data_IF_400870912601
#
_entry.id   IF_400870912601
#
_cell.length_a   1.000
_cell.length_b   1.000
_cell.length_c   1.000
_cell.angle_alpha   90.00
_cell.angle_beta   90.00
_cell.angle_gamma   90.00
#
_symmetry.space_group_name_H-M   'P 1'
#
loop_
_entity.id
_entity.type
_entity.pdbx_description
1 polymer ?
#
# COMPACT_ATOMS: atom_id res chain seq x y z
N UNK A 1 -1.85 0.12 62.72
CA UNK A 1 -2.47 0.82 62.40
C UNK A 1 -3.58 0.30 61.22
N UNK A 2 -4.90 1.29 61.18
CA UNK A 2 -5.64 1.22 60.31
C UNK A 2 -5.50 0.96 59.25
N UNK A 3 -5.70 0.25 58.43
CA UNK A 3 -6.17 -0.61 57.08
C UNK A 3 -6.09 0.84 56.28
N UNK A 4 -5.66 1.24 55.82
CA UNK A 4 -5.35 2.47 54.32
C UNK A 4 -5.92 1.51 53.41
N UNK A 5 -6.84 2.26 52.79
CA UNK A 5 -7.23 2.15 51.48
C UNK A 5 -6.60 2.92 50.02
N UNK A 6 -6.83 1.47 49.74
CA UNK A 6 -5.74 1.75 48.10
C UNK A 6 -6.00 1.33 46.76
N UNK A 7 -7.91 1.33 47.15
CA UNK A 7 -8.33 1.15 45.81
C UNK A 7 -8.02 1.61 44.37
N UNK A 8 -7.77 0.97 43.26
CA UNK A 8 -7.15 1.38 42.15
C UNK A 8 -8.47 1.42 40.48
N UNK A 9 -8.55 2.70 39.72
CA UNK A 9 -9.10 2.88 39.04
C UNK A 9 -8.18 4.02 38.23
N UNK A 10 -7.74 3.35 37.60
CA UNK A 10 -6.47 3.77 36.55
C UNK A 10 -7.30 4.76 35.00
N UNK A 11 -6.69 5.82 35.09
CA UNK A 11 -6.98 7.09 33.67
C UNK A 11 -5.75 7.50 33.52
N UNK A 12 -5.47 7.49 32.12
CA UNK A 12 -4.25 8.50 31.81
C UNK A 12 -4.26 8.48 30.56
N UNK A 13 -2.67 8.69 29.51
CA UNK A 13 -2.56 9.04 28.64
C UNK A 13 -1.54 8.25 28.80
N UNK A 14 -1.68 7.44 27.03
CA UNK A 14 -0.31 6.38 26.55
C UNK A 14 0.29 7.27 25.74
N UNK A 15 1.74 6.93 26.29
CA UNK A 15 2.74 7.73 25.00
C UNK A 15 3.95 6.26 25.00
N UNK A 16 3.83 6.83 24.11
CA UNK A 16 4.89 5.60 23.23
C UNK A 16 6.26 6.35 22.57
N UNK A 17 7.74 5.63 22.24
CA UNK A 17 8.70 6.32 21.70
C UNK A 17 8.84 4.59 21.48
N UNK A 18 10.64 4.42 20.13
CA UNK A 18 11.26 4.00 19.79
C UNK A 18 12.02 3.30 20.86
N UNK A 19 12.10 1.77 21.25
CA UNK A 19 12.71 1.39 22.09
C UNK A 19 14.49 1.74 21.96
N UNK A 20 15.05 1.80 23.18
CA UNK A 20 16.63 2.54 22.73
C UNK A 20 16.64 3.59 22.10
N UNK A 21 16.11 4.60 22.08
CA UNK A 21 16.13 6.48 21.48
C UNK A 21 15.85 7.26 22.49
N UNK A 22 16.61 8.54 22.28
CA UNK A 22 16.18 9.47 23.02
C UNK A 22 15.09 9.99 22.14
N UNK A 23 14.42 9.48 21.91
CA UNK A 23 12.97 10.05 20.63
C UNK A 23 12.12 10.91 21.95
N UNK A 24 11.28 11.67 21.67
CA UNK A 24 10.35 11.89 22.85
C UNK A 24 8.96 11.28 22.56
N UNK A 25 8.61 10.94 23.58
CA UNK A 25 7.71 9.83 24.10
C UNK A 25 6.47 11.03 23.88
N UNK A 26 5.76 10.06 22.62
CA UNK A 26 4.67 10.93 21.94
C UNK A 26 3.23 10.00 22.53
N UNK A 27 2.32 11.38 22.48
CA UNK A 27 0.60 10.67 22.72
C UNK A 27 0.11 9.64 21.78
N UNK A 28 -0.03 8.73 21.95
CA UNK A 28 -0.62 7.74 21.25
C UNK A 28 -2.35 7.82 20.67
N UNK A 29 -2.56 8.77 21.42
CA UNK A 29 -4.41 9.01 21.50
C UNK A 29 -5.54 8.48 22.22
N UNK A 30 -6.98 8.86 22.00
CA UNK A 30 -7.81 7.84 22.61
C UNK A 30 -7.07 6.54 22.87
N UNK A 31 -6.90 5.91 24.27
CA UNK A 31 -6.79 4.66 24.68
C UNK A 31 -7.73 4.18 25.45
N UNK A 32 -8.33 3.34 25.72
CA UNK A 32 -9.50 2.62 26.39
C UNK A 32 -9.26 1.43 27.44
N UNK A 33 -8.11 1.04 26.56
CA UNK A 33 -7.35 -0.35 27.50
C UNK A 33 -5.88 -0.20 27.49
N UNK A 34 -5.00 -0.60 28.70
CA UNK A 34 -3.92 -0.94 28.46
C UNK A 34 -3.99 -2.22 29.90
N UNK A 35 -3.78 -3.22 29.64
CA UNK A 35 -3.31 -4.39 30.13
C UNK A 35 -2.08 -5.42 30.00
N UNK A 36 -1.83 -5.31 30.95
CA UNK A 36 -0.56 -6.37 31.09
C UNK A 36 -0.90 -8.12 31.59
N UNK A 37 -0.95 -8.44 30.90
CA UNK A 37 -0.72 -10.42 31.30
C UNK A 37 0.59 -11.12 32.10
N UNK A 38 0.45 -11.63 32.84
CA UNK A 38 1.78 -12.61 33.51
C UNK A 38 1.67 -14.24 33.25
N UNK A 39 1.74 -14.57 32.04
CA UNK A 39 1.51 -16.47 31.81
C UNK A 39 2.53 -17.08 32.51
N UNK A 40 2.34 -18.07 33.28
CA UNK A 40 2.96 -18.97 34.56
C UNK A 40 3.03 -20.50 34.00
N UNK A 41 4.18 -21.08 34.09
CA UNK A 41 4.06 -22.47 33.80
C UNK A 41 4.41 -23.30 35.27
N UNK A 42 3.98 -23.93 35.20
CA UNK A 42 3.24 -24.60 37.34
C UNK A 42 3.89 -25.99 37.08
N UNK A 43 4.79 -26.35 37.43
CA UNK A 43 5.23 -27.83 37.08
C UNK A 43 4.74 -28.31 39.22
N UNK A 44 3.87 -29.21 38.98
CA UNK A 44 3.38 -29.97 40.35
C UNK A 44 3.99 -31.23 40.22
N UNK A 45 4.17 -31.91 41.32
CA UNK A 45 4.99 -33.31 42.06
C UNK A 45 4.16 -33.97 42.82
N UNK A 46 3.22 -34.81 42.39
CA UNK A 46 1.80 -35.50 43.15
C UNK A 46 3.16 -36.00 44.31
N UNK A 47 2.38 -36.16 45.32
CA UNK A 47 2.80 -37.20 46.50
C UNK A 47 2.12 -38.13 46.46
N UNK A 48 3.27 -39.21 46.13
CA UNK A 48 2.97 -40.68 45.97
C UNK A 48 3.28 -41.45 47.11
N UNK A 49 3.32 -40.91 48.35
CA UNK A 49 3.91 -41.81 49.49
C UNK A 49 2.71 -41.65 50.34
N UNK A 50 0.98 -41.81 49.98
CA UNK A 50 0.25 -41.62 50.44
C UNK A 50 -0.67 -40.36 51.36
N UNK A 51 -1.11 -39.92 51.27
CA UNK A 51 -2.30 -38.71 52.28
C UNK A 51 -2.68 -37.42 51.48
N UNK A 52 -2.54 -37.95 50.04
CA UNK A 52 -3.08 -36.98 48.49
C UNK A 52 -2.44 -35.30 48.60
N UNK A 53 -2.67 -35.07 48.02
CA UNK A 53 -1.82 -33.33 47.54
C UNK A 53 -0.73 -33.52 46.45
N UNK A 54 -0.37 -32.33 46.38
CA UNK A 54 1.10 -32.30 45.87
C UNK A 54 2.25 -32.70 46.62
N UNK A 55 3.28 -33.22 46.66
CA UNK A 55 4.71 -32.99 47.30
C UNK A 55 5.26 -32.05 46.94
N UNK A 56 5.73 -31.35 46.02
CA UNK A 56 5.86 -30.46 45.26
C UNK A 56 5.84 -29.86 43.99
N UNK A 57 5.85 -28.24 44.39
CA UNK A 57 5.27 -27.58 43.15
C UNK A 57 6.14 -26.26 42.65
N UNK A 58 7.04 -25.96 41.07
CA UNK A 58 7.63 -25.17 41.03
C UNK A 58 6.98 -24.40 40.08
N UNK A 59 6.86 -22.78 40.21
CA UNK A 59 5.92 -22.03 38.71
C UNK A 59 7.40 -20.71 38.82
N UNK A 60 6.89 -20.79 37.39
CA UNK A 60 7.90 -19.68 36.54
C UNK A 60 7.04 -18.94 35.90
N UNK A 61 6.90 -17.48 35.82
CA UNK A 61 6.66 -16.59 34.85
C UNK A 61 7.50 -17.03 32.93
N UNK A 62 6.38 -17.21 32.27
CA UNK A 62 7.30 -17.53 30.86
C UNK A 62 7.05 -16.41 29.87
N UNK A 63 6.05 -15.84 30.42
CA UNK A 63 5.63 -14.89 28.95
C UNK A 63 4.64 -13.31 29.68
N UNK A 64 5.43 -12.36 29.16
CA UNK A 64 4.35 -11.09 29.79
C UNK A 64 3.85 -10.46 28.47
N UNK A 65 2.75 -10.18 28.82
CA UNK A 65 2.46 -9.75 27.32
C UNK A 65 1.49 -8.77 27.43
N UNK A 66 0.98 -7.60 26.46
CA UNK A 66 0.22 -6.40 26.96
C UNK A 66 -0.73 -6.37 25.29
N UNK A 67 -2.34 -5.41 25.84
CA UNK A 67 -3.14 -5.40 25.02
C UNK A 67 -3.47 -3.99 25.53
N UNK A 68 -3.31 -3.36 23.97
CA UNK A 68 -3.55 -1.94 23.94
C UNK A 68 -4.74 -1.91 22.94
N UNK A 69 -5.91 -0.71 23.42
CA UNK A 69 -7.10 -0.27 22.55
C UNK A 69 -6.88 0.89 22.26
N UNK A 70 -6.89 1.36 20.96
CA UNK A 70 -6.46 2.45 20.38
C UNK A 70 -7.60 3.28 19.37
N UNK A 71 -8.23 4.14 19.66
CA UNK A 71 -9.64 4.77 18.68
C UNK A 71 -8.99 5.41 17.96
N UNK A 72 -7.95 6.22 17.91
CA UNK A 72 -7.45 7.36 16.86
C UNK A 72 -6.65 6.37 15.93
N UNK A 73 -7.37 6.42 14.89
CA UNK A 73 -6.61 6.36 13.19
C UNK A 73 -5.30 6.94 13.14
N UNK A 74 -4.42 7.18 14.02
CA UNK A 74 -3.46 8.00 13.04
C UNK A 74 -2.47 6.99 12.24
N UNK A 75 -1.65 7.94 11.65
CA UNK A 75 -1.09 6.77 10.71
C UNK A 75 0.19 6.17 11.10
N UNK A 76 0.72 6.92 12.41
CA UNK A 76 1.43 6.16 13.10
C UNK A 76 0.82 4.83 14.04
N UNK A 77 -0.29 4.93 14.89
CA UNK A 77 -1.05 3.93 15.21
C UNK A 77 -1.51 2.70 14.23
N UNK A 78 -1.83 2.93 13.09
CA UNK A 78 -2.14 1.96 12.12
C UNK A 78 -0.98 1.19 11.56
N UNK A 79 0.51 1.65 11.31
CA UNK A 79 1.51 1.36 11.10
C UNK A 79 2.33 0.44 11.89
N UNK A 80 1.91 0.63 13.12
CA UNK A 80 2.67 -0.26 14.45
C UNK A 80 2.09 -1.10 14.45
N UNK A 81 0.48 -1.29 14.47
CA UNK A 81 -0.28 -2.88 14.88
C UNK A 81 -0.21 -3.53 13.12
N UNK A 82 -0.39 -2.84 11.85
CA UNK A 82 0.22 -3.44 10.67
C UNK A 82 1.36 -3.45 10.20
N UNK A 83 2.21 -3.40 11.04
CA UNK A 83 4.10 -3.27 10.50
C UNK A 83 3.74 -2.58 8.89
N UNK A 84 3.67 -1.50 8.94
CA UNK A 84 3.33 -0.67 7.83
C UNK A 84 4.71 0.21 7.26
N UNK A 85 4.96 0.23 6.63
CA UNK A 85 5.60 1.75 5.92
C UNK A 85 4.92 2.86 5.16
N UNK A 86 5.24 3.94 5.68
CA UNK A 86 4.58 5.16 5.27
C UNK A 86 5.42 5.74 4.44
N UNK A 87 4.64 6.09 3.10
CA UNK A 87 5.14 7.10 2.21
C UNK A 87 4.27 8.44 2.36
N UNK A 88 4.94 9.39 2.48
CA UNK A 88 3.81 10.63 2.06
C UNK A 88 4.26 11.36 1.17
N UNK A 89 2.51 11.50 0.54
CA UNK A 89 2.74 12.16 -0.55
C UNK A 89 2.65 13.63 -0.65
N UNK A 90 3.43 14.70 -0.96
CA UNK A 90 2.74 15.91 -1.02
C UNK A 90 1.97 16.28 -2.24
N UNK A 91 1.32 17.68 -2.07
CA UNK A 91 0.14 18.24 -2.92
C UNK A 91 1.32 18.35 -4.29
N UNK A 92 0.58 18.09 -5.48
CA UNK A 92 1.34 17.87 -6.70
C UNK A 92 0.52 18.00 -8.16
N UNK A 93 0.59 19.19 -9.09
CA UNK A 93 -0.14 18.76 -10.72
C UNK A 93 0.57 17.63 -10.97
N UNK A 94 -0.89 16.74 -11.73
CA UNK A 94 -0.67 15.56 -12.35
C UNK A 94 -1.29 16.10 -13.15
N UNK A 95 -0.79 15.44 -14.52
CA UNK A 95 -0.64 15.90 -15.47
C UNK A 95 -0.89 14.54 -16.60
N UNK A 96 -1.96 14.27 -17.88
CA UNK A 96 -1.94 13.05 -18.76
C UNK A 96 -1.85 11.63 -17.82
N UNK A 97 -1.95 11.76 -16.22
CA UNK A 97 -2.06 10.09 -16.29
C UNK A 97 -3.42 9.29 -17.25
N UNK A 98 -2.70 8.21 -17.60
CA UNK A 98 -3.36 7.47 -18.28
C UNK A 98 -4.26 6.90 -17.83
N UNK A 99 -5.54 6.65 -17.66
CA UNK A 99 -7.00 6.49 -17.54
C UNK A 99 -7.10 4.51 -18.06
N UNK A 100 -6.89 4.06 -17.42
CA UNK A 100 -7.31 2.23 -18.29
C UNK A 100 -8.45 1.92 -17.79
N UNK A 101 -9.62 1.94 -18.88
CA UNK A 101 -10.98 2.23 -18.64
C UNK A 101 -11.43 1.17 -19.58
N UNK A 102 -12.41 -0.21 -18.82
CA UNK A 102 -13.07 -1.43 -19.83
C UNK A 102 -14.46 -1.33 -20.77
N UNK A 103 -14.83 0.23 -20.34
CA UNK A 103 -16.01 0.54 -21.17
C UNK A 103 -17.52 -0.05 -20.18
N UNK A 104 -16.95 -0.21 -19.51
CA UNK A 104 -18.82 -0.88 -18.48
C UNK A 104 -19.49 0.28 -17.52
N UNK A 105 -20.87 0.30 -18.05
CA UNK A 105 -21.22 1.01 -16.90
C UNK A 105 -21.53 1.27 -15.26
N UNK A 106 -21.06 2.13 -14.96
CA UNK A 106 -21.24 2.11 -13.27
C UNK A 106 -19.22 1.97 -12.73
N UNK A 107 -18.28 1.40 -14.09
CA UNK A 107 -17.43 1.36 -13.89
C UNK A 107 -16.23 2.75 -13.02
N UNK A 108 -15.35 1.91 -12.38
CA UNK A 108 -14.72 2.86 -11.40
C UNK A 108 -13.50 2.83 -11.97
N UNK A 109 -12.77 3.69 -12.45
CA UNK A 109 -11.75 4.21 -12.90
C UNK A 109 -10.53 5.38 -11.89
N UNK A 110 -10.02 4.72 -10.98
CA UNK A 110 -9.35 4.91 -10.15
C UNK A 110 -7.90 5.86 -10.70
N UNK A 111 -7.75 7.28 -9.67
CA UNK A 111 -7.10 7.84 -9.88
C UNK A 111 -5.17 7.22 -8.60
N UNK A 112 -4.44 7.63 -9.55
CA UNK A 112 -3.93 7.09 -8.92
C UNK A 112 -3.01 7.74 -7.83
N UNK A 113 -3.59 8.88 -7.50
CA UNK A 113 -3.69 9.76 -6.24
C UNK A 113 -4.93 10.44 -5.95
N UNK A 114 -5.17 10.79 -4.60
CA UNK A 114 -6.75 11.65 -4.16
C UNK A 114 -6.68 12.39 -4.83
N UNK A 115 -7.79 13.30 -5.91
CA UNK A 115 -7.54 14.60 -6.62
C UNK A 115 -8.02 15.59 -5.18
N UNK A 116 -7.86 16.80 -5.04
CA UNK A 116 -8.21 18.00 -4.76
C UNK A 116 -9.42 18.15 -5.72
N UNK A 117 -10.68 18.17 -5.16
CA UNK A 117 -12.02 18.32 -5.73
C UNK A 117 -12.60 19.49 -5.53
N UNK A 118 -11.73 20.09 -4.64
CA UNK A 118 -12.20 22.06 -4.83
C UNK A 118 -11.04 22.53 -6.11
N UNK A 119 -10.07 21.89 -6.75
CA UNK A 119 -9.31 22.42 -8.08
C UNK A 119 -9.46 21.80 -9.25
N UNK A 120 -9.73 22.70 -10.32
CA UNK A 120 -10.21 21.66 -11.52
C UNK A 120 -9.49 20.18 -12.19
N UNK A 121 -10.51 19.01 -12.31
CA UNK A 121 -10.14 18.05 -12.42
C UNK A 121 -10.30 17.80 -14.12
N UNK A 122 -9.58 17.51 -15.28
CA UNK A 122 -9.79 17.76 -16.64
C UNK A 122 -9.95 16.28 -17.25
N UNK A 123 -10.62 15.44 -17.71
CA UNK A 123 -10.55 13.72 -18.49
C UNK A 123 -10.43 14.27 -19.99
N UNK A 124 -9.22 14.01 -20.46
CA UNK A 124 -9.20 14.05 -22.18
C UNK A 124 -9.35 12.75 -22.60
N UNK A 125 -10.43 12.37 -23.87
CA UNK A 125 -10.59 11.05 -24.39
C UNK A 125 -9.20 10.59 -24.96
N UNK A 126 -9.12 9.66 -25.25
CA UNK A 126 -8.04 8.87 -26.24
C UNK A 126 -8.16 9.44 -27.45
N UNK A 127 -7.49 10.19 -28.24
CA UNK A 127 -7.61 9.86 -29.72
C UNK A 127 -7.28 9.03 -30.61
N UNK A 128 -7.34 9.25 -31.89
CA UNK A 128 -7.38 8.16 -32.88
C UNK A 128 -6.11 7.59 -32.86
N UNK A 129 -5.68 6.52 -33.45
CA UNK A 129 -4.80 6.36 -33.59
C UNK A 129 -4.04 6.08 -34.32
N UNK A 130 -2.40 6.49 -34.31
CA UNK A 130 -1.53 6.96 -35.98
C UNK A 130 -0.60 6.24 -35.67
N UNK A 131 -0.22 5.40 -36.93
CA UNK A 131 1.11 4.99 -37.77
C UNK A 131 2.24 5.81 -38.34
N UNK A 132 3.18 5.58 -37.91
CA UNK A 132 4.12 6.12 -38.78
C UNK A 132 5.56 5.02 -39.09
N UNK A 133 5.79 4.79 -40.31
CA UNK A 133 7.23 3.92 -40.94
C UNK A 133 8.54 4.73 -41.03
N UNK A 134 9.39 4.01 -41.08
CA UNK A 134 10.98 4.72 -40.96
C UNK A 134 11.94 3.00 -41.53
N UNK A 135 12.43 3.15 -42.87
CA UNK A 135 12.93 2.50 -42.66
C UNK A 135 14.53 2.56 -42.07
N UNK A 136 14.90 1.59 -41.50
CA UNK A 136 16.20 1.37 -40.56
C UNK A 136 17.19 1.71 -41.10
N UNK A 137 18.27 2.21 -41.25
CA UNK A 137 19.47 2.58 -41.39
C UNK A 137 20.25 1.09 -41.88
N UNK A 138 21.10 1.14 -43.07
CA UNK A 138 21.44 0.24 -43.53
C UNK A 138 20.99 -0.85 -44.35
N UNK A 139 19.78 -0.62 -44.70
CA UNK A 139 19.58 -1.23 -45.67
C UNK A 139 19.82 -1.60 -46.51
N UNK A 140 20.00 -3.07 -47.29
CA UNK A 140 20.06 -2.96 -48.85
C UNK A 140 19.32 -2.93 -50.15
N UNK A 141 18.29 -3.35 -49.72
CA UNK A 141 16.95 -2.86 -50.74
C UNK A 141 16.42 -1.55 -50.33
N UNK A 142 15.72 -0.48 -51.28
CA UNK A 142 15.18 0.56 -51.27
C UNK A 142 13.73 0.50 -50.97
N UNK A 143 13.08 -0.52 -51.06
CA UNK A 143 11.38 -0.49 -51.15
C UNK A 143 11.36 0.78 -49.91
N UNK A 144 9.53 0.25 -50.26
CA UNK A 144 8.86 1.35 -48.75
C UNK A 144 7.53 0.61 -48.59
N UNK A 145 7.32 1.15 -47.79
CA UNK A 145 5.97 0.49 -47.17
C UNK A 145 4.85 1.65 -47.03
N UNK A 146 3.74 0.82 -47.58
CA UNK A 146 2.89 2.07 -48.50
C UNK A 146 1.78 1.50 -47.76
N UNK A 147 0.50 2.56 -48.02
CA UNK A 147 -0.85 1.87 -47.12
C UNK A 147 -1.00 1.81 -45.64
N UNK A 148 0.20 2.35 -44.97
CA UNK A 148 0.49 2.01 -43.20
C UNK A 148 -1.06 2.04 -42.94
N UNK A 149 -1.86 1.70 -42.10
CA UNK A 149 -2.97 1.94 -41.48
C UNK A 149 -3.14 1.49 -39.96
N UNK A 150 -3.70 1.89 -39.16
CA UNK A 150 -3.47 1.40 -37.71
C UNK A 150 -5.47 1.49 -36.79
N UNK A 151 -5.80 0.11 -36.71
CA UNK A 151 -7.09 0.21 -36.10
C UNK A 151 -6.86 -0.30 -34.66
N UNK A 152 -6.58 -1.56 -34.11
CA UNK A 152 -6.52 -2.23 -32.60
C UNK A 152 -5.20 -2.41 -32.08
N UNK A 153 -3.87 -2.07 -32.90
CA UNK A 153 -2.83 -2.36 -32.44
C UNK A 153 -2.29 -1.37 -31.51
N UNK A 154 -1.86 -2.11 -30.68
CA UNK A 154 -1.48 -1.17 -28.98
C UNK A 154 -0.20 -0.32 -29.43
N UNK A 155 -0.78 0.67 -28.68
CA UNK A 155 0.93 1.65 -28.62
C UNK A 155 2.10 1.28 -28.58
N UNK A 156 2.93 1.70 -29.07
CA UNK A 156 4.41 1.29 -28.94
C UNK A 156 4.96 0.91 -30.36
N UNK A 157 6.20 0.68 -30.16
CA UNK A 157 6.97 0.37 -31.85
C UNK A 157 7.02 -1.70 -32.02
N UNK A 158 6.74 -1.90 -33.65
CA UNK A 158 6.62 -2.27 -34.12
C UNK A 158 7.79 -2.70 -34.99
N UNK A 159 8.74 -3.88 -35.67
CA UNK A 159 9.66 -4.45 -36.26
C UNK A 159 8.92 -5.18 -37.41
N UNK A 160 9.49 -5.01 -38.15
CA UNK A 160 9.05 -4.91 -39.43
C UNK A 160 10.64 -5.55 -40.32
N UNK A 161 10.72 -7.20 -39.91
CA UNK A 161 12.03 -7.51 -40.48
C UNK A 161 12.10 -8.45 -41.51
N UNK A 162 12.56 -8.01 -42.65
CA UNK A 162 13.02 -9.59 -44.00
C UNK A 162 13.64 -10.70 -43.52
N UNK A 163 13.09 -12.01 -43.45
CA UNK A 163 13.63 -13.09 -43.04
C UNK A 163 14.08 -13.70 -44.69
N UNK A 164 13.86 -12.60 -45.53
CA UNK A 164 14.75 -13.28 -47.21
C UNK A 164 14.17 -11.80 -48.10
N UNK A 165 14.97 -12.24 -49.63
CA UNK A 165 14.40 -10.59 -50.23
C UNK A 165 12.61 -10.85 -50.52
N UNK A 166 11.80 -11.55 -50.16
CA UNK A 166 10.57 -11.77 -50.46
C UNK A 166 9.54 -12.27 -49.54
N UNK A 167 10.07 -12.23 -48.12
CA UNK A 167 9.42 -12.77 -46.94
C UNK A 167 9.74 -11.71 -45.69
N UNK A 168 8.98 -11.45 -44.73
CA UNK A 168 9.04 -10.62 -43.34
C UNK A 168 8.47 -11.10 -42.24
N UNK A 169 9.02 -11.12 -40.92
CA UNK A 169 8.06 -11.29 -40.03
C UNK A 169 8.04 -9.60 -39.19
N UNK A 170 6.90 -9.59 -38.80
CA UNK A 170 6.39 -8.28 -37.43
C UNK A 170 6.31 -8.66 -36.19
N UNK A 171 6.76 -8.31 -35.61
CA UNK A 171 7.30 -8.51 -34.13
C UNK A 171 6.77 -7.03 -33.55
N UNK A 172 5.58 -7.33 -32.24
CA UNK A 172 5.40 -6.01 -31.76
C UNK A 172 6.06 -5.72 -30.28
N UNK A 173 5.51 -4.76 -29.59
CA UNK A 173 5.92 -4.48 -28.25
C UNK A 173 6.30 -5.31 -27.52
N UNK A 174 8.06 -5.42 -26.82
CA UNK A 174 8.03 -6.79 -26.01
C UNK A 174 8.40 -7.92 -26.62
N UNK A 175 8.97 -7.90 -28.01
CA UNK A 175 9.11 -8.83 -29.11
C UNK A 175 7.46 -10.19 -28.74
N UNK A 176 6.99 -9.21 -28.99
CA UNK A 176 5.28 -10.47 -29.42
C UNK A 176 5.45 -10.64 -30.71
N UNK A 177 5.65 -11.86 -31.32
CA UNK A 177 5.33 -12.18 -32.38
C UNK A 177 3.82 -12.03 -32.82
N UNK A 178 3.64 -10.92 -34.06
CA UNK A 178 2.46 -10.48 -34.84
C UNK A 178 2.02 -11.04 -35.79
N UNK A 179 2.83 -11.62 -36.94
CA UNK A 179 2.30 -12.20 -37.81
C UNK A 179 3.80 -12.12 -39.00
N UNK A 180 3.70 -13.18 -40.08
CA UNK A 180 4.59 -12.76 -41.41
C UNK A 180 4.18 -12.80 -42.83
N UNK A 181 4.65 -12.02 -43.56
CA UNK A 181 4.21 -11.46 -44.72
C UNK A 181 4.76 -12.03 -46.00
N UNK A 182 4.74 -11.67 -46.94
CA UNK A 182 5.25 -11.58 -48.89
C UNK A 182 5.25 -9.98 -49.03
N UNK A 183 6.09 -9.65 -49.82
CA UNK A 183 6.77 -8.45 -50.35
C UNK A 183 5.95 -8.24 -51.42
N UNK A 184 5.15 -7.41 -51.53
CA UNK A 184 4.16 -7.32 -52.63
C UNK A 184 2.70 -7.47 -52.34
N UNK A 185 2.79 -8.67 -51.07
CA UNK A 185 1.05 -8.91 -50.69
C UNK A 185 0.80 -7.81 -49.38
N UNK A 186 -0.60 -7.49 -49.45
CA UNK A 186 -1.15 -7.03 -48.25
C UNK A 186 -0.60 -7.49 -46.74
N UNK A 187 -0.46 -7.09 -46.02
CA UNK A 187 -0.30 -8.00 -44.83
C UNK A 187 -1.68 -7.10 -43.81
N UNK A 188 -2.31 -8.27 -43.03
CA UNK A 188 -3.16 -7.63 -41.91
C UNK A 188 -2.52 -8.29 -40.77
N UNK A 189 -2.85 -7.84 -39.80
CA UNK A 189 -2.37 -8.50 -38.59
C UNK A 189 -1.90 -7.66 -37.32
N UNK A 190 -2.40 -8.08 -35.86
CA UNK A 190 -2.37 -7.43 -35.23
C UNK A 190 -2.75 -6.21 -35.05
N UNK A 191 -3.48 -6.09 -35.94
CA UNK A 191 -4.51 -4.38 -35.71
C UNK A 191 -3.69 -3.08 -36.83
N UNK A 192 -2.89 -3.97 -37.22
CA UNK A 192 -2.05 -3.19 -38.24
C UNK A 192 -2.26 -3.80 -39.77
N UNK A 193 -2.41 -2.64 -40.64
CA UNK A 193 -2.22 -3.06 -41.87
C UNK A 193 -1.81 -2.35 -42.95
N UNK A 194 -0.78 -2.92 -44.31
CA UNK A 194 0.27 -2.30 -44.75
C UNK A 194 0.72 -2.99 -46.38
N UNK A 195 1.65 -2.72 -47.13
CA UNK A 195 2.21 -2.94 -48.33
C UNK A 195 3.84 -3.18 -48.16
N UNK A 196 4.83 -3.86 -47.53
CA UNK A 196 5.94 -3.55 -48.47
C UNK A 196 6.34 -3.98 -49.51
N UNK A 197 6.98 -2.88 -50.79
CA UNK A 197 6.94 -3.31 -52.26
C UNK A 197 8.26 -2.56 -52.16
N UNK A 198 8.51 -3.75 -53.31
CA UNK A 198 10.61 -3.83 -53.54
C UNK A 198 10.31 -2.37 -54.63
N UNK A 199 12.02 -1.66 -54.36
CA UNK A 199 12.01 -1.24 -54.90
C UNK A 199 13.06 -1.21 -56.17
N UNK A 200 13.52 -0.47 -56.84
CA UNK A 200 14.48 -1.44 -57.50
C UNK A 200 15.90 -1.69 -57.33
N UNK A 201 16.20 -2.13 -55.46
CA UNK A 201 17.45 -3.01 -55.16
C UNK A 201 16.43 -3.81 -54.55
N UNK A 202 16.84 -4.78 -54.75
CA UNK A 202 15.94 -5.72 -54.04
C UNK A 202 16.65 -5.87 -52.56
N UNK A 203 15.20 -6.41 -51.77
CA UNK A 203 15.45 -6.52 -50.05
C UNK A 203 16.41 -7.58 -50.15
N UNK A 204 17.38 -7.61 -48.34
CA UNK A 204 18.14 -8.85 -48.13
C UNK A 204 17.33 -9.44 -47.13
N UNK A 205 17.83 -10.52 -46.50
CA UNK A 205 17.59 -10.63 -44.98
C UNK A 205 18.10 -10.15 -44.17
N UNK A 206 17.69 -9.47 -42.97
CA UNK A 206 17.87 -8.51 -42.30
C UNK A 206 17.73 -6.81 -42.26
N UNK A 207 17.27 -6.52 -43.65
CA UNK A 207 16.60 -5.79 -43.97
C UNK A 207 15.09 -5.29 -42.98
N UNK A 208 14.83 -4.24 -42.75
CA UNK A 208 13.81 -3.48 -41.67
C UNK A 208 13.42 -2.23 -41.38
N UNK A 209 12.24 -2.76 -41.11
CA UNK A 209 11.43 -0.97 -40.90
C UNK A 209 10.62 -1.11 -39.80
N UNK A 210 10.58 0.12 -39.34
CA UNK A 210 9.91 0.59 -37.87
C UNK A 210 8.71 1.24 -37.78
N UNK A 211 8.02 0.77 -37.33
CA UNK A 211 6.67 1.20 -37.45
C UNK A 211 6.06 1.49 -35.77
N UNK A 212 5.96 2.79 -35.74
CA UNK A 212 5.29 3.69 -34.31
C UNK A 212 4.07 3.86 -34.41
N UNK A 213 3.18 2.79 -33.70
CA UNK A 213 1.79 3.32 -33.59
C UNK A 213 1.79 4.47 -31.80
N UNK A 214 1.15 5.63 -32.28
CA UNK A 214 1.29 6.64 -31.51
C UNK A 214 -0.67 7.39 -31.03
N UNK A 215 -1.09 6.75 -30.03
CA UNK A 215 -2.30 7.42 -29.47
C UNK A 215 -2.43 8.85 -28.85
N UNK A 216 -3.17 9.74 -29.46
CA UNK A 216 -3.50 11.06 -29.77
C UNK A 216 -3.86 11.48 -28.52
N UNK A 217 -4.09 12.63 -28.19
CA UNK A 217 -4.99 13.58 -27.18
C UNK A 217 -6.51 13.59 -28.06
N UNK A 218 -7.69 12.70 -27.48
CA UNK A 218 -9.06 13.35 -28.24
C UNK A 218 -9.44 14.25 -27.61
N UNK A 219 -10.55 15.01 -27.68
CA UNK A 219 -11.58 15.84 -27.38
C UNK A 219 -11.64 15.92 -25.49
N UNK A 220 -11.82 16.96 -25.44
CA UNK A 220 -12.23 17.24 -23.48
C UNK A 220 -13.61 16.30 -23.07
N UNK A 221 -13.48 15.15 -22.50
CA UNK A 221 -14.87 14.77 -21.82
C UNK A 221 -15.57 15.70 -21.16
N UNK A 222 -16.98 15.46 -21.05
CA UNK A 222 -17.83 16.16 -20.01
C UNK A 222 -18.02 15.60 -18.58
N UNK A 223 -18.19 16.49 -17.60
CA UNK A 223 -18.58 15.97 -16.40
C UNK A 223 -20.07 15.86 -16.40
N UNK A 224 -20.64 14.53 -16.10
CA UNK A 224 -22.15 14.38 -16.03
C UNK A 224 -22.41 13.95 -17.05
N UNK A 225 -22.14 13.97 -18.36
CA UNK A 225 -22.25 13.12 -19.79
C UNK A 225 -21.65 11.80 -19.82
N UNK A 226 -20.23 12.42 -19.50
CA UNK A 226 -18.85 11.21 -19.74
C UNK A 226 -18.39 10.72 -18.69
N UNK A 227 -18.50 11.26 -17.33
CA UNK A 227 -17.67 10.88 -17.01
C UNK A 227 -18.74 11.51 -15.08
N UNK A 228 -18.54 10.72 -13.84
CA UNK A 228 -19.11 11.61 -12.93
C UNK A 228 -17.63 11.19 -11.96
N UNK A 229 -17.12 12.51 -11.67
CA UNK A 229 -16.34 12.60 -10.65
C UNK A 229 -16.13 12.33 -9.40
N UNK A 230 -15.50 11.29 -8.78
CA UNK A 230 -15.68 11.30 -7.16
C UNK A 230 -14.28 11.54 -6.73
N UNK A 231 -14.13 11.38 -5.66
CA UNK A 231 -13.06 11.45 -4.46
C UNK A 231 -11.94 10.68 -4.76
N UNK A 232 -12.28 9.91 -5.74
CA UNK A 232 -11.20 8.37 -5.94
C UNK A 232 -10.99 8.18 -7.42
N UNK A 233 -11.74 8.73 -8.09
CA UNK A 233 -11.37 8.89 -9.64
C UNK A 233 -12.48 9.23 -10.22
N UNK A 234 -12.67 8.22 -11.16
CA UNK A 234 -14.35 8.76 -12.28
C UNK A 234 -14.77 7.34 -12.25
N UNK A 235 -16.66 7.84 -12.18
CA UNK A 235 -17.28 6.62 -12.46
C UNK A 235 -17.53 6.82 -13.95
N UNK A 236 -17.86 5.80 -14.83
CA UNK A 236 -18.21 6.12 -16.32
C UNK A 236 -19.47 5.72 -16.37
N UNK A 237 -20.35 6.53 -16.70
CA UNK A 237 -22.29 6.70 -16.87
C UNK A 237 -22.47 5.55 -18.54
N UNK A 238 -23.50 5.16 -17.98
CA UNK A 238 -24.19 4.63 -18.92
C UNK A 238 -24.51 5.57 -20.54
N UNK A 239 -23.72 5.33 -21.62
CA UNK A 239 -23.46 5.97 -23.08
C UNK A 239 -22.70 7.21 -22.87
N UNK A 240 -21.50 7.01 -21.77
CA UNK A 240 -20.79 7.84 -21.72
C UNK A 240 -19.46 7.47 -22.93
N UNK A 241 -18.53 8.60 -23.60
CA UNK A 241 -18.40 8.55 -25.05
C UNK A 241 -16.84 8.20 -24.74
N UNK A 242 -16.47 8.32 -23.62
CA UNK A 242 -15.30 7.54 -22.80
C UNK A 242 -15.18 5.89 -23.49
N UNK A 243 -14.24 5.42 -24.58
CA UNK A 243 -14.34 4.00 -24.63
C UNK A 243 -13.33 3.50 -24.03
N UNK A 244 -12.94 2.00 -23.98
CA UNK A 244 -12.01 1.20 -23.86
C UNK A 244 -10.62 1.46 -24.46
N UNK A 245 -10.66 2.71 -25.27
CA UNK A 245 -9.43 3.43 -25.79
C UNK A 245 -8.41 4.37 -24.65
N UNK A 246 -9.67 4.19 -23.88
CA UNK A 246 -9.00 5.09 -22.63
C UNK A 246 -8.98 6.31 -22.51
N UNK A 247 -8.76 7.14 -21.41
CA UNK A 247 -8.69 8.43 -20.98
C UNK A 247 -7.79 9.43 -20.71
N UNK A 248 -6.94 10.22 -20.66
CA UNK A 248 -6.07 11.29 -19.54
C UNK A 248 -6.22 11.94 -18.65
N UNK A 249 -6.02 11.86 -17.48
CA UNK A 249 -6.41 12.50 -16.33
C UNK A 249 -5.18 13.98 -16.50
N UNK A 250 -5.53 15.26 -15.81
CA UNK A 250 -5.02 16.45 -15.19
C UNK A 250 -6.05 16.90 -14.12
N UNK A 251 -5.04 17.43 -12.55
CA UNK A 251 -5.58 17.03 -11.41
C UNK A 251 -4.25 17.99 -10.83
N UNK A 252 -4.79 18.35 -9.57
CA UNK A 252 -4.11 18.57 -8.16
C UNK A 252 -4.33 17.76 -7.43
N UNK A 253 -3.26 17.00 -6.71
CA UNK A 253 -3.52 15.72 -5.95
C UNK A 253 -3.24 16.28 -4.36
N UNK A 254 -4.08 15.41 -3.35
CA UNK A 254 -3.93 16.18 -2.01
C UNK A 254 -2.31 15.64 -1.88
N UNK A 255 -2.63 16.36 -0.83
CA UNK A 255 -1.07 15.72 0.77
C UNK A 255 -1.74 14.55 1.72
N UNK A 256 -1.21 13.65 1.24
CA UNK A 256 -1.74 12.60 1.92
C UNK A 256 -0.90 11.41 2.66
N UNK A 257 -0.80 10.95 3.61
CA UNK A 257 -0.29 9.46 4.00
C UNK A 257 -0.84 8.40 3.40
N UNK A 258 0.44 7.40 2.71
CA UNK A 258 0.21 6.43 2.34
C UNK A 258 0.70 5.43 2.83
N UNK A 259 -0.05 4.22 4.06
CA UNK A 259 0.28 3.40 3.96
C UNK A 259 0.12 1.96 3.80
N UNK A 260 1.55 1.37 3.65
CA UNK A 260 1.66 0.02 2.95
C UNK A 260 1.71 -1.04 3.55
N UNK A 261 0.48 -1.88 3.94
CA UNK A 261 0.68 -2.47 5.27
C UNK A 261 1.56 -3.67 5.24
N UNK A 262 2.19 -4.30 6.02
CA UNK A 262 2.68 -5.60 6.17
C UNK A 262 4.29 -5.16 4.76
N UNK A 263 4.68 -3.59 4.52
CA UNK A 263 5.50 -3.26 4.10
C UNK A 263 6.62 -3.22 5.05
N UNK A 264 6.53 -2.62 6.50
CA UNK A 264 7.37 -2.55 7.15
C UNK A 264 7.89 -3.91 8.15
N UNK A 265 8.87 -3.57 9.34
CA UNK A 265 9.13 -4.41 10.09
C UNK A 265 8.85 -4.12 11.42
N UNK A 266 8.79 -5.19 12.20
CA UNK A 266 8.00 -5.12 13.38
C UNK A 266 9.13 -3.90 14.24
N UNK A 267 8.29 -3.43 15.46
CA UNK A 267 8.90 -1.74 16.08
C UNK A 267 8.71 -2.75 17.66
N UNK A 268 9.49 -2.35 18.13
CA UNK A 268 9.99 -2.54 19.39
C UNK A 268 9.95 -0.93 20.17
N UNK A 269 9.32 -0.64 21.27
CA UNK A 269 8.53 0.94 21.92
C UNK A 269 8.82 0.36 23.15
N UNK A 270 9.04 1.47 23.80
CA UNK A 270 9.05 1.76 25.09
C UNK A 270 7.69 2.35 25.37
N UNK A 271 7.06 1.92 26.40
CA UNK A 271 5.71 2.78 26.54
C UNK A 271 5.77 3.48 28.03
N UNK A 272 5.06 4.12 28.14
CA UNK A 272 4.55 5.30 29.41
C UNK A 272 3.72 5.49 29.65
N UNK A 273 2.58 5.35 30.70
CA UNK A 273 1.18 5.85 30.89
C UNK A 273 1.59 6.70 31.83
N UNK A 274 1.56 8.10 31.69
CA UNK A 274 1.28 8.94 32.84
C UNK A 274 -0.52 9.35 33.26
N UNK A 275 -0.92 8.25 34.65
CA UNK A 275 -1.94 8.29 34.93
C UNK A 275 -2.46 8.65 36.47
N UNK A 276 -3.46 9.19 36.53
CA UNK A 276 -4.11 9.29 37.98
C UNK A 276 -5.15 8.02 38.35
N UNK A 277 -5.09 8.06 39.82
CA UNK A 277 -5.44 7.05 40.12
C UNK A 277 -7.25 7.47 40.78
N UNK A 278 -8.48 7.03 39.83
CA UNK A 278 -9.47 7.90 40.10
C UNK A 278 -9.97 7.59 41.71
N UNK A 279 -9.70 6.52 41.63
CA UNK A 279 -10.20 5.76 43.03
C UNK A 279 -9.56 6.50 44.52
N UNK A 280 -8.73 7.14 43.83
CA UNK A 280 -8.15 7.58 45.13
C UNK A 280 -8.00 8.93 45.13
N UNK A 281 -8.94 10.01 44.80
CA UNK A 281 -9.13 11.29 44.32
C UNK A 281 -7.86 11.98 43.34
N UNK A 282 -7.58 11.04 42.51
CA UNK A 282 -6.46 11.45 41.41
C UNK A 282 -5.06 11.19 41.93
N UNK A 283 -4.51 10.47 42.67
CA UNK A 283 -3.42 10.18 43.10
C UNK A 283 -2.44 9.89 41.98
N UNK A 284 -1.36 10.30 41.37
CA UNK A 284 -0.58 10.29 40.07
C UNK A 284 -0.02 8.91 40.39
N UNK A 285 0.07 8.30 39.46
CA UNK A 285 0.88 6.79 39.36
C UNK A 285 1.43 7.07 37.93
N UNK A 286 2.33 5.82 37.50
CA UNK A 286 2.81 5.91 36.28
C UNK A 286 3.12 4.30 35.74
N UNK A 287 3.26 3.71 34.62
CA UNK A 287 3.79 2.65 34.59
C UNK A 287 4.55 2.65 32.83
N UNK A 288 5.18 2.35 33.38
CA UNK A 288 6.78 2.06 32.24
C UNK A 288 6.71 1.00 32.14
N UNK A 289 6.74 0.23 30.63
CA UNK A 289 6.93 -0.97 29.91
C UNK A 289 7.85 -0.33 29.02
N UNK A 290 9.11 -1.61 29.42
CA UNK A 290 10.46 -0.82 29.24
C UNK A 290 10.69 -1.44 27.17
N UNK A 291 10.60 -2.51 27.07
CA UNK A 291 10.47 -3.00 25.75
C UNK A 291 9.93 -3.94 25.46
N UNK A 292 8.28 -2.78 24.92
CA UNK A 292 6.90 -3.49 24.30
C UNK A 292 7.35 -3.99 22.91
N UNK A 293 7.02 -5.06 22.25
CA UNK A 293 7.22 -5.75 20.73
C UNK A 293 5.99 -6.00 20.70
N UNK A 294 5.38 -4.76 19.59
CA UNK A 294 3.79 -4.91 18.65
C UNK A 294 3.68 -5.70 18.00
N UNK A 295 2.60 -6.55 18.51
CA UNK A 295 2.10 -7.86 17.38
C UNK A 295 1.40 -6.87 16.29
N UNK A 296 0.93 -7.76 15.17
CA UNK A 296 -0.01 -7.58 14.26
C UNK A 296 -1.33 -7.74 14.60
N UNK A 297 -2.28 -6.89 14.04
CA UNK A 297 -3.51 -7.43 14.43
C UNK A 297 -4.14 -8.30 13.47
N UNK A 298 -4.97 -9.20 13.95
CA UNK A 298 -5.94 -10.05 13.03
C UNK A 298 -6.31 -9.44 12.25
N UNK A 299 -7.17 -8.44 11.92
CA UNK A 299 -8.04 -8.22 11.13
C UNK A 299 -8.19 -6.91 11.38
N UNK A 300 -8.27 -5.84 10.19
CA UNK A 300 -8.67 -4.13 10.25
C UNK A 300 -10.00 -4.48 9.46
N UNK A 301 -10.85 -3.86 10.02
CA UNK A 301 -12.25 -3.43 9.12
C UNK A 301 -12.31 -2.77 9.03
N UNK A 302 -12.42 -2.50 7.25
CA UNK A 302 -12.36 -1.28 6.36
C UNK A 302 -13.66 -0.76 6.26
N UNK A 303 -14.79 -1.10 6.90
CA UNK A 303 -16.42 -0.83 7.60
C UNK A 303 -16.98 -1.16 8.31
N UNK A 304 -17.69 -0.55 9.05
CA UNK A 304 -18.29 -0.92 9.73
C UNK A 304 -19.63 0.03 10.62
N UNK A 305 -20.31 -0.48 11.44
CA UNK A 305 -21.03 0.70 12.29
C UNK A 305 -21.02 1.22 13.30
N UNK A 306 -19.52 0.52 13.86
CA UNK A 306 -19.15 0.94 15.23
C UNK A 306 -17.70 1.70 14.79
N UNK A 307 -17.51 3.13 16.18
CA UNK A 307 -16.23 3.58 15.52
C UNK A 307 -14.96 2.15 15.92
N UNK A 308 -14.31 2.28 14.64
CA UNK A 308 -13.07 1.03 14.45
C UNK A 308 -12.53 1.50 16.12
N UNK A 309 -11.93 0.51 16.45
CA UNK A 309 -11.25 0.19 17.93
C UNK A 309 -10.01 -0.76 17.19
N UNK A 310 -8.58 -0.04 17.14
CA UNK A 310 -7.43 -0.86 17.08
C UNK A 310 -6.85 -1.28 18.07
N UNK A 311 -7.21 -2.61 18.37
CA UNK A 311 -6.91 -3.72 19.38
C UNK A 311 -5.59 -4.68 19.21
N UNK A 312 -4.52 -3.94 19.76
CA UNK A 312 -3.06 -4.63 19.37
C UNK A 312 -2.85 -4.91 20.43
N UNK A 313 -1.88 -6.41 20.32
CA UNK A 313 -1.35 -7.13 21.19
C UNK A 313 0.15 -6.91 21.04
N UNK A 314 0.64 -7.33 22.24
CA UNK A 314 2.24 -7.42 22.21
C UNK A 314 2.41 -8.15 23.24
N UNK A 315 4.22 -8.10 23.15
CA UNK A 315 4.56 -8.88 24.01
C UNK A 315 5.68 -7.85 24.47
N UNK A 316 6.19 -8.18 26.05
CA UNK A 316 7.17 -7.88 26.39
C UNK A 316 8.18 -8.20 26.41
N UNK A 317 9.35 -7.77 25.79
CA UNK A 317 10.69 -8.44 25.83
C UNK A 317 11.60 -7.88 27.07
N UNK A 318 12.14 -8.93 27.50
CA UNK A 318 13.25 -8.65 28.74
C UNK A 318 14.21 -7.39 27.99
N UNK A 319 14.22 -6.42 29.10
CA UNK A 319 15.45 -5.62 28.59
C UNK A 319 17.00 -5.74 29.27
N UNK A 320 17.70 -5.96 28.52
CA UNK A 320 18.81 -6.59 28.45
C UNK A 320 19.87 -5.12 28.97
N UNK A 321 19.28 -4.04 29.25
CA UNK A 321 19.87 -3.19 29.90
C UNK A 321 19.71 -2.87 31.51
N UNK A 322 18.35 -3.44 31.75
CA UNK A 322 18.20 -3.60 32.93
C UNK A 322 19.09 -4.53 33.76
N UNK A 323 20.19 -4.27 34.57
CA UNK A 323 21.14 -5.15 35.23
C UNK A 323 20.92 -5.49 36.34
N UNK A 324 20.18 -4.48 37.36
CA UNK A 324 20.35 -3.87 38.81
C UNK A 324 19.44 -5.72 39.26
N UNK A 325 20.09 -5.62 40.43
CA UNK A 325 18.72 -7.04 41.50
C UNK A 325 17.45 -6.25 41.83
N UNK A 326 16.37 -6.77 41.73
CA UNK A 326 15.36 -6.26 42.55
C UNK A 326 14.51 -5.05 41.58
N UNK A 327 15.18 -4.79 40.10
CA UNK A 327 14.19 -4.22 39.27
C UNK A 327 13.63 -5.10 38.23
N UNK A 328 12.64 -5.07 38.26
CA UNK A 328 12.03 -5.34 36.93
C UNK A 328 12.27 -5.78 35.28
N UNK A 329 12.42 -6.34 34.78
CA UNK A 329 13.46 -5.66 32.90
C UNK A 329 12.60 -5.88 32.48
N UNK A 330 10.84 -6.14 32.93
CA UNK A 330 9.70 -5.87 31.91
C UNK A 330 9.00 -4.50 31.91
N UNK A 331 8.09 -4.13 33.26
CA UNK A 331 7.73 -3.13 33.67
C UNK A 331 8.26 -2.35 35.21
N UNK A 332 7.63 -1.22 34.96
CA UNK A 332 7.57 -0.61 36.66
C UNK A 332 6.66 0.12 36.46
N UNK A 333 6.31 -0.29 38.04
CA UNK A 333 4.51 1.03 38.21
C UNK A 333 5.30 1.93 39.07
N UNK A 334 5.35 2.84 39.36
CA UNK A 334 5.27 4.08 40.50
C UNK A 334 4.04 4.59 40.64
N UNK A 335 3.55 4.27 42.14
CA UNK A 335 2.56 5.12 42.60
C UNK A 335 2.86 5.67 43.91
N UNK A 336 2.16 6.89 44.55
CA UNK A 336 2.55 8.05 45.11
C UNK A 336 2.01 7.35 46.66
N UNK A 337 3.01 7.43 47.75
CA UNK A 337 3.07 7.24 49.28
C UNK A 337 1.86 8.37 49.51
N UNK A 338 0.52 7.96 50.06
CA UNK A 338 -0.12 8.76 50.93
C UNK A 338 0.45 8.72 52.08
N UNK A 339 0.60 10.42 52.45
CA UNK A 339 0.76 10.35 54.00
C UNK A 339 0.12 10.23 54.88
N UNK A 340 0.74 10.07 56.07
CA UNK A 340 -0.18 9.25 57.34
C UNK A 340 -0.93 10.37 57.89
#
# INVERSE_FOLDING_TARGET
MAQQDRSFIGEGIVYARRYQTNDPLIDIGNCDTFNIGFTSDRQTLPNFRGGGGNRNVRERITDVTATIGMYDLTLDNIARVTRSSIAQVAAASVVGEVLHVGGVAGELVPFAKLPDTSQPVTITRAGALTASSEAALGNVGNGTLNSLSVTTAGVGVYNVELTSATEFAVTGPGSTAVGTGEVGAAFTGGGLAFTLTAGSTAFAADDAFTITVAQGAGAAAEQGVDYQLTPHGIIIPAGSTITPAGATAGYTSLKAGVIHMLAGSQVELEIYIAGLNDAQTGEPYSLRARRVKMGVISELAALGQEYLRLEASAELLADPLVTEPGISKFCEMAVVNKAA
#
